data_IF_897424998234
#
_entry.id   IF_897424998234
#
_cell.length_a   1.000
_cell.length_b   1.000
_cell.length_c   1.000
_cell.angle_alpha   90.00
_cell.angle_beta   90.00
_cell.angle_gamma   90.00
#
_symmetry.space_group_name_H-M   'P 1'
#
loop_
_entity.id
_entity.type
_entity.pdbx_description
1 polymer ?
#
# COMPACT_ATOMS: atom_id res chain seq x y z
N UNK A 1 -7.44 14.13 0.16
CA UNK A 1 -6.91 13.62 -0.70
C UNK A 1 -6.86 12.45 -0.57
N UNK A 2 -6.43 11.62 -1.30
CA UNK A 2 -6.39 10.05 -1.42
C UNK A 2 -4.98 9.32 -0.45
N UNK A 3 -5.29 8.31 0.30
CA UNK A 3 -4.52 8.14 1.25
C UNK A 3 -3.87 6.68 0.06
N UNK A 4 -2.45 6.11 -0.18
CA UNK A 4 -2.10 4.79 -0.37
C UNK A 4 -1.80 4.38 1.19
N UNK A 5 -2.40 2.81 1.85
CA UNK A 5 -2.14 2.07 2.61
C UNK A 5 -1.07 0.99 2.27
N UNK A 6 0.19 1.16 2.75
CA UNK A 6 0.93 0.00 2.17
C UNK A 6 0.83 -1.04 3.27
N UNK A 7 0.18 -2.01 3.38
CA UNK A 7 0.25 -3.48 4.52
C UNK A 7 1.23 -4.19 4.39
N UNK A 8 1.84 -4.23 5.02
CA UNK A 8 3.92 -4.95 5.62
C UNK A 8 3.73 -6.16 6.56
N UNK A 9 5.07 -6.00 6.56
CA UNK A 9 5.43 -7.15 7.78
C UNK A 9 6.86 -7.08 8.06
N UNK A 10 7.35 -7.40 8.82
CA UNK A 10 9.13 -7.13 8.65
C UNK A 10 9.68 -8.45 8.46
N UNK A 11 9.27 -9.63 8.46
CA UNK A 11 9.62 -10.64 8.00
C UNK A 11 9.14 -11.14 6.67
N UNK A 12 8.55 -10.04 5.67
CA UNK A 12 7.86 -10.37 4.56
C UNK A 12 9.54 -9.59 3.37
N UNK A 13 10.10 -10.58 3.05
CA UNK A 13 10.88 -10.44 2.23
C UNK A 13 10.51 -8.93 0.82
N UNK A 14 9.21 -9.47 0.04
CA UNK A 14 8.42 -8.62 -1.14
C UNK A 14 8.25 -7.27 -0.24
N UNK A 15 7.96 -7.77 0.87
CA UNK A 15 6.99 -5.81 1.21
C UNK A 15 8.25 -5.18 1.81
N UNK A 16 9.46 -5.75 1.84
CA UNK A 16 11.10 -4.91 2.17
C UNK A 16 11.34 -4.35 0.80
N UNK A 17 10.61 -4.91 -0.49
CA UNK A 17 11.48 -4.70 -1.79
C UNK A 17 10.24 -3.56 -2.51
N UNK A 18 9.24 -3.89 -1.81
CA UNK A 18 7.50 -2.90 -2.26
C UNK A 18 7.69 -1.78 -1.59
N UNK A 19 8.67 -1.56 -0.76
CA UNK A 19 8.30 0.34 0.31
C UNK A 19 9.22 0.84 -0.31
N UNK A 20 10.17 1.18 -0.81
CA UNK A 20 11.52 1.62 -1.74
C UNK A 20 10.53 2.06 -3.41
N UNK A 21 10.24 1.42 -3.69
CA UNK A 21 8.92 1.42 -4.98
C UNK A 21 8.23 2.44 -4.33
N UNK A 22 7.31 2.08 -3.81
CA UNK A 22 6.48 2.54 -3.16
C UNK A 22 6.21 4.44 -3.12
N UNK A 23 7.59 4.65 -2.02
CA UNK A 23 8.22 6.10 -2.11
C UNK A 23 8.52 6.52 -3.29
N UNK A 24 9.31 5.75 -3.79
CA UNK A 24 9.91 6.43 -5.32
C UNK A 24 8.79 6.98 -6.06
N UNK A 25 7.69 5.78 -6.36
CA UNK A 25 6.71 6.18 -7.19
C UNK A 25 5.44 7.36 -6.44
N UNK A 26 5.78 7.68 -5.17
CA UNK A 26 4.56 8.55 -4.34
C UNK A 26 5.79 9.79 -4.73
N UNK A 27 7.00 9.94 -4.78
CA UNK A 27 7.91 11.05 -4.90
C UNK A 27 7.65 11.81 -6.24
N UNK A 28 6.88 11.23 -7.70
CA UNK A 28 6.51 11.61 -8.40
C UNK A 28 5.15 12.00 -8.78
N UNK A 29 4.64 11.98 -7.93
CA UNK A 29 3.06 12.31 -7.94
C UNK A 29 2.53 13.44 -6.83
N UNK A 30 1.83 14.53 -7.23
CA UNK A 30 1.46 15.10 -6.10
C UNK A 30 -0.20 14.90 -5.39
N UNK A 31 -0.55 15.13 -3.97
CA UNK A 31 -1.83 14.66 -3.65
C UNK A 31 -2.63 13.59 -3.00
N UNK A 32 -0.91 12.89 -2.91
CA UNK A 32 -1.34 11.44 -2.55
C UNK A 32 -0.04 11.43 -1.10
N UNK A 33 -0.93 11.02 -0.35
CA UNK A 33 -0.57 10.69 0.96
C UNK A 33 0.04 9.17 1.44
N UNK A 34 1.00 8.46 1.78
CA UNK A 34 1.49 7.50 1.97
C UNK A 34 1.66 7.10 3.31
N UNK A 35 0.77 5.87 3.48
CA UNK A 35 0.59 5.38 5.55
C UNK A 35 1.09 4.02 4.86
N UNK A 36 2.30 3.38 6.01
CA UNK A 36 2.53 2.10 5.95
C UNK A 36 1.87 1.77 7.27
N UNK A 37 1.62 0.27 7.14
CA UNK A 37 0.86 -0.10 8.08
C UNK A 37 1.39 -1.54 8.40
N UNK A 38 2.25 -2.06 9.87
CA UNK A 38 2.57 -3.35 9.82
C UNK A 38 1.47 -3.99 10.51
N UNK A 39 1.22 -5.07 9.67
CA UNK A 39 -0.46 -6.26 10.55
C UNK A 39 -0.06 -6.51 11.21
N UNK A 40 1.64 -6.76 11.68
CA UNK A 40 1.65 -7.52 12.89
C UNK A 40 1.36 -7.03 14.30
N UNK A 41 1.28 -5.87 14.08
CA UNK A 41 0.59 -4.64 15.20
C UNK A 41 -0.36 -4.06 15.03
N UNK A 42 -1.45 -4.36 13.44
CA UNK A 42 -2.30 -4.25 13.17
C UNK A 42 -3.72 -4.94 12.84
N UNK A 43 -3.33 -6.24 13.72
CA UNK A 43 -4.28 -7.32 13.35
C UNK A 43 -5.74 -7.15 12.88
N UNK A 44 -6.66 -6.44 13.30
CA UNK A 44 -7.95 -5.94 13.99
C UNK A 44 -7.97 -5.07 12.08
N UNK A 45 -7.23 -4.06 12.05
CA UNK A 45 -7.13 -3.53 10.79
C UNK A 45 -7.16 -4.22 9.65
N UNK A 46 -5.66 -5.14 9.46
CA UNK A 46 -5.80 -5.79 8.25
C UNK A 46 -7.10 -6.69 8.33
N UNK A 47 -7.79 -7.70 8.88
CA UNK A 47 -8.73 -8.11 9.02
C UNK A 47 -10.10 -7.11 8.87
N UNK A 48 -10.36 -6.18 9.47
CA UNK A 48 -11.64 -5.41 8.62
C UNK A 48 -11.12 -5.45 7.14
N UNK A 49 -10.39 -4.98 6.35
CA UNK A 49 -10.10 -4.73 4.85
C UNK A 49 -9.86 -5.74 4.05
N UNK A 50 -9.67 -7.24 5.08
CA UNK A 50 -9.91 -8.42 3.95
C UNK A 50 -8.16 -8.93 3.76
N UNK A 51 -6.99 -7.80 4.42
CA UNK A 51 -6.04 -8.39 3.74
C UNK A 51 -5.36 -9.62 4.49
N UNK A 52 -5.31 -10.65 3.55
CA UNK A 52 -4.93 -11.79 4.05
C UNK A 52 -3.58 -12.30 3.34
N UNK A 53 -3.06 -11.50 2.66
CA UNK A 53 -1.60 -12.03 1.68
C UNK A 53 -1.08 -9.93 1.99
N UNK A 54 0.54 -10.31 2.39
CA UNK A 54 1.49 -8.79 2.15
C UNK A 54 2.03 -9.05 0.93
N UNK A 55 2.71 -8.26 0.70
CA UNK A 55 2.03 -7.21 0.55
C UNK A 55 0.67 -6.90 -0.28
N UNK A 56 0.32 -5.51 0.78
CA UNK A 56 -1.29 -5.23 0.14
C UNK A 56 -1.25 -3.78 -0.03
N UNK A 57 -1.52 -3.43 -1.23
CA UNK A 57 -1.54 -1.92 -1.56
C UNK A 57 -3.16 -1.79 -1.61
N UNK A 58 -3.43 -0.82 -0.77
CA UNK A 58 -5.02 0.15 -1.02
C UNK A 58 -5.20 1.40 -0.94
N UNK A 59 -5.78 1.96 -2.28
CA UNK A 59 -5.76 3.29 -2.67
C UNK A 59 -6.84 3.74 -1.94
N UNK A 60 -7.22 4.23 -0.83
CA UNK A 60 -8.67 5.13 -0.40
C UNK A 60 -8.38 6.56 -0.53
N UNK A 61 -9.77 6.92 -1.40
CA UNK A 61 -10.16 7.83 -1.94
C UNK A 61 -11.76 8.58 -0.61
N UNK A 62 -12.19 9.63 -0.46
CA UNK A 62 -12.99 10.18 0.01
C UNK A 62 -13.05 8.89 1.69
N UNK A 63 -12.33 8.41 2.20
CA UNK A 63 -12.48 7.56 3.23
C UNK A 63 -12.68 5.89 2.89
N UNK A 64 -12.96 6.18 1.26
CA UNK A 64 -13.88 4.83 0.68
C UNK A 64 -12.52 4.05 0.10
N UNK A 65 -12.79 2.51 0.05
CA UNK A 65 -11.07 1.78 -1.04
C UNK A 65 -11.51 2.06 -2.62
N UNK A 66 -10.58 2.88 -3.17
CA UNK A 66 -10.66 2.83 -4.32
C UNK A 66 -10.26 1.61 -5.49
N UNK A 67 -8.92 1.54 -5.11
CA UNK A 67 -7.93 -0.03 -5.65
C UNK A 67 -7.22 -0.04 -4.71
N UNK A 68 -6.81 -1.84 -5.69
CA UNK A 68 -6.17 -3.06 -4.40
C UNK A 68 -5.43 -3.54 -5.60
N UNK A 69 -4.17 -3.50 -4.76
CA UNK A 69 -2.98 -4.63 -5.42
C UNK A 69 -2.59 -5.63 -4.33
N UNK A 70 -2.13 -6.41 -4.56
CA UNK A 70 -1.58 -7.31 -3.77
C UNK A 70 -0.01 -8.61 -4.07
N UNK A 71 0.62 -8.11 -3.53
CA UNK A 71 2.03 -8.80 -4.13
C UNK A 71 2.88 -7.25 -4.36
N UNK A 72 4.00 -8.03 -4.71
CA UNK A 72 5.26 -7.03 -5.18
C UNK A 72 5.36 -6.84 -7.03
N UNK A 73 4.56 -5.73 -6.86
CA UNK A 73 4.70 -5.34 -7.77
C UNK A 73 5.29 -3.72 -8.73
N UNK A 74 5.91 -3.12 -9.92
CA UNK A 74 7.09 -2.40 -10.45
C UNK A 74 6.58 -1.11 -10.13
N UNK A 75 7.21 -0.07 -10.22
CA UNK A 75 7.10 1.48 -9.72
C UNK A 75 6.00 1.81 -11.02
N UNK A 76 5.59 1.30 -12.30
CA UNK A 76 4.58 1.87 -13.17
C UNK A 76 3.80 1.48 -12.58
N UNK A 77 3.23 0.18 -12.28
CA UNK A 77 1.97 -0.54 -11.82
C UNK A 77 1.59 0.08 -10.91
N UNK A 78 2.62 0.74 -9.59
CA UNK A 78 2.04 1.51 -8.30
C UNK A 78 1.75 2.96 -8.72
N UNK A 79 2.25 3.69 -9.97
CA UNK A 79 2.16 4.54 -10.36
C UNK A 79 0.26 4.60 -11.32
N UNK A 80 0.44 3.60 -11.71
CA UNK A 80 -0.82 3.75 -12.44
C UNK A 80 -1.89 3.06 -11.17
N UNK A 81 -1.68 3.02 -10.16
CA UNK A 81 -2.65 3.06 -8.96
C UNK A 81 -3.25 4.46 -8.72
N UNK A 82 -2.31 5.05 -8.73
CA UNK A 82 -2.42 5.97 -8.15
C UNK A 82 -2.75 7.03 -9.22
N UNK A 83 -3.21 7.20 -10.26
CA UNK A 83 -4.05 7.94 -11.38
C UNK A 83 -5.23 8.29 -11.04
#
# INVERSE_FOLDING_TARGET
>A
MPVLVDFWAAWCGPCMMLGPIVEEAASEVSGVKVVKLNVDNAVSTAQKYNVVSIPTLILFDGGKEAKRSVGLISKEQVLDLLK
#
